data_IF_579445976628
#
_entry.id   IF_579445976628
#
_cell.length_a   1.000
_cell.length_b   1.000
_cell.length_c   1.000
_cell.angle_alpha   90.00
_cell.angle_beta   90.00
_cell.angle_gamma   90.00
#
_symmetry.space_group_name_H-M   'P 1'
#
loop_
_entity.id
_entity.type
_entity.pdbx_description
1 polymer ?
#
# COMPACT_ATOMS: atom_id res chain seq x y z
N UNK A 1 7.56 -19.90 -8.67
CA UNK A 1 8.04 -19.06 -7.80
C UNK A 1 9.40 -18.43 -8.60
N UNK A 2 10.47 -18.98 -9.35
CA UNK A 2 11.57 -18.30 -9.81
C UNK A 2 11.87 -17.18 -9.95
N UNK A 3 10.60 -16.79 -10.92
CA UNK A 3 10.37 -15.04 -11.60
C UNK A 3 9.76 -14.17 -10.29
N UNK A 4 9.53 -14.45 -9.10
CA UNK A 4 8.92 -13.79 -8.14
C UNK A 4 10.27 -13.51 -7.49
N UNK A 5 11.55 -14.47 -6.82
CA UNK A 5 12.19 -14.56 -6.06
C UNK A 5 13.27 -14.00 -6.83
N UNK A 6 13.39 -13.65 -8.24
CA UNK A 6 14.65 -13.47 -8.66
C UNK A 6 13.94 -11.79 -8.69
N UNK A 7 12.91 -11.23 -9.47
CA UNK A 7 12.07 -9.83 -9.34
C UNK A 7 12.65 -9.41 -7.84
N UNK A 8 12.26 -10.13 -6.73
CA UNK A 8 12.45 -9.39 -5.27
C UNK A 8 14.21 -9.32 -4.87
N UNK A 9 14.56 -10.41 -5.54
CA UNK A 9 15.76 -9.85 -5.21
C UNK A 9 16.92 -8.54 -6.08
N UNK A 10 16.23 -8.57 -7.33
CA UNK A 10 16.94 -7.61 -8.32
C UNK A 10 16.32 -6.03 -8.01
N UNK A 11 15.03 -6.10 -7.42
CA UNK A 11 14.71 -5.37 -6.76
C UNK A 11 15.35 -4.48 -5.86
N UNK A 12 15.13 -5.30 -4.72
CA UNK A 12 16.32 -4.49 -3.43
C UNK A 12 17.73 -4.80 -3.20
N UNK A 13 18.33 -5.24 -4.78
CA UNK A 13 19.42 -4.79 -5.20
C UNK A 13 19.98 -3.14 -5.39
N UNK A 14 18.55 -2.78 -6.45
CA UNK A 14 18.49 -1.95 -6.85
C UNK A 14 18.13 -0.37 -6.01
N UNK A 15 17.48 -0.90 -4.47
CA UNK A 15 17.40 -0.36 -3.46
C UNK A 15 18.63 -0.49 -2.91
N UNK A 16 19.51 -1.16 -2.41
CA UNK A 16 21.19 -1.07 -1.82
C UNK A 16 21.93 -0.15 -2.56
N UNK A 17 21.65 -0.31 -4.21
CA UNK A 17 22.98 0.93 -5.16
C UNK A 17 21.97 1.91 -4.90
N UNK A 18 20.84 2.51 -4.82
CA UNK A 18 20.52 3.77 -4.72
C UNK A 18 20.98 4.10 -3.54
N UNK A 19 20.92 3.71 -2.13
CA UNK A 19 21.74 4.21 -0.91
C UNK A 19 23.28 4.46 -0.74
N UNK A 20 23.93 3.34 -1.69
CA UNK A 20 25.54 3.32 -1.63
C UNK A 20 25.71 4.19 -2.86
N UNK A 21 24.90 4.86 -3.69
CA UNK A 21 25.46 5.39 -5.10
C UNK A 21 25.23 6.46 -5.10
N UNK A 22 26.07 7.74 -5.31
CA UNK A 22 25.55 9.14 -5.48
C UNK A 22 25.58 9.48 -6.74
N UNK A 23 26.59 9.49 -7.34
CA UNK A 23 26.11 9.65 -9.08
C UNK A 23 24.74 10.11 -9.65
N UNK A 24 24.73 9.92 -10.97
CA UNK A 24 23.51 10.27 -11.94
C UNK A 24 22.82 9.04 -11.76
N UNK A 25 21.65 8.69 -11.20
CA UNK A 25 21.02 7.12 -11.66
C UNK A 25 20.00 6.92 -12.69
N UNK A 26 20.20 8.01 -13.78
CA UNK A 26 19.18 7.87 -15.08
C UNK A 26 18.93 6.14 -15.57
N UNK A 27 20.33 5.38 -15.63
CA UNK A 27 20.18 4.12 -16.29
C UNK A 27 19.01 3.09 -14.90
N UNK A 28 19.95 3.47 -13.55
CA UNK A 28 19.11 3.03 -12.82
C UNK A 28 17.76 3.25 -12.12
N UNK A 29 16.70 4.16 -12.87
CA UNK A 29 15.24 4.50 -12.78
C UNK A 29 15.17 3.71 -14.34
N UNK A 30 15.55 3.89 -15.19
CA UNK A 30 14.92 3.25 -16.38
C UNK A 30 14.66 1.47 -16.34
N UNK A 31 15.72 1.20 -15.79
CA UNK A 31 15.83 -0.33 -15.35
C UNK A 31 15.18 -0.80 -14.50
N UNK A 32 14.62 -0.25 -12.85
CA UNK A 32 14.06 -0.15 -12.01
C UNK A 32 12.45 -0.15 -12.67
N UNK A 33 12.42 0.74 -13.42
CA UNK A 33 10.83 1.33 -14.00
C UNK A 33 10.61 0.34 -15.18
N UNK A 34 11.47 -0.46 -15.65
CA UNK A 34 11.10 -1.38 -16.65
C UNK A 34 11.22 -2.91 -15.80
N UNK A 35 11.43 -3.22 -15.10
CA UNK A 35 11.26 -4.66 -14.11
C UNK A 35 10.11 -4.50 -13.34
N UNK A 36 9.44 -3.22 -13.13
CA UNK A 36 8.34 -3.17 -12.42
C UNK A 36 7.01 -3.16 -13.83
N UNK A 37 7.45 -2.19 -14.46
CA UNK A 37 6.47 -2.53 -15.61
C UNK A 37 5.70 -4.00 -15.85
N UNK A 38 7.35 -4.28 -16.61
CA UNK A 38 7.08 -5.66 -16.97
C UNK A 38 6.46 -7.03 -15.71
N UNK A 39 6.99 -7.04 -15.01
CA UNK A 39 6.39 -8.06 -14.12
C UNK A 39 5.14 -7.52 -13.36
N UNK A 40 4.98 -6.43 -12.42
CA UNK A 40 3.58 -6.28 -12.07
C UNK A 40 2.74 -5.64 -12.91
N UNK A 41 2.84 -4.25 -13.65
CA UNK A 41 2.02 -3.58 -14.87
C UNK A 41 2.00 -4.98 -16.03
N UNK A 42 2.62 -5.61 -16.63
CA UNK A 42 1.82 -6.67 -17.82
C UNK A 42 1.67 -7.95 -17.10
N UNK A 43 1.60 -8.53 -16.02
CA UNK A 43 1.29 -9.92 -15.05
C UNK A 43 -0.17 -9.72 -16.18
N UNK A 44 -0.87 -11.22 -16.06
CA UNK A 44 -1.76 -11.77 -16.91
C UNK A 44 -2.55 -12.87 -15.16
N UNK A 45 -3.70 -12.91 -15.64
CA UNK A 45 -4.71 -13.84 -14.49
C UNK A 45 -3.78 -14.58 -13.07
N UNK A 46 -3.25 -12.52 -12.71
CA UNK A 46 -2.74 -13.05 -11.07
C UNK A 46 -3.44 -12.71 -10.21
N UNK A 47 -3.57 -13.47 -8.81
CA UNK A 47 -4.81 -13.40 -7.92
C UNK A 47 -5.92 -13.94 -8.28
N UNK A 48 -7.23 -13.04 -7.92
CA UNK A 48 -8.46 -13.36 -7.32
C UNK A 48 -9.46 -12.69 -8.20
N UNK A 49 -9.09 -10.95 -8.06
CA UNK A 49 -9.66 -9.91 -7.76
C UNK A 49 -9.63 -9.60 -9.54
N UNK A 50 -9.02 -10.40 -10.46
CA UNK A 50 -8.89 -9.80 -11.73
C UNK A 50 -9.99 -9.73 -12.91
N UNK A 51 -10.88 -10.94 -12.64
CA UNK A 51 -12.15 -11.92 -13.33
C UNK A 51 -12.96 -10.75 -13.13
N UNK A 52 -13.18 -10.26 -11.81
CA UNK A 52 -13.89 -9.86 -11.52
C UNK A 52 -14.09 -8.11 -12.27
N UNK A 53 -12.88 -7.22 -12.13
CA UNK A 53 -12.34 -6.54 -13.09
C UNK A 53 -13.00 -6.49 -14.04
N UNK A 54 -11.74 -7.45 -14.74
CA UNK A 54 -12.58 -8.03 -16.17
C UNK A 54 -13.94 -7.64 -16.85
N UNK A 55 -14.43 -8.24 -15.93
CA UNK A 55 -15.82 -8.58 -16.10
C UNK A 55 -16.89 -7.20 -16.32
N UNK A 56 -16.49 -6.73 -15.30
CA UNK A 56 -16.71 -5.07 -15.33
C UNK A 56 -16.03 -4.22 -16.54
N UNK A 57 -14.74 -4.27 -16.75
CA UNK A 57 -14.71 -3.47 -18.05
C UNK A 57 -14.97 -4.12 -18.76
N UNK A 58 -15.50 -5.25 -19.62
CA UNK A 58 -16.10 -5.80 -20.84
C UNK A 58 -17.93 -5.52 -20.81
N UNK A 59 -17.98 -4.95 -20.04
CA UNK A 59 -19.47 -4.89 -19.45
C UNK A 59 -20.25 -5.73 -19.40
N UNK A 60 -20.33 -6.65 -18.89
CA UNK A 60 -21.19 -7.91 -18.39
C UNK A 60 -21.83 -7.51 -16.70
N UNK A 61 -22.85 -6.98 -16.82
CA UNK A 61 -23.46 -6.25 -15.61
C UNK A 61 -23.96 -8.17 -14.52
N UNK A 62 -23.92 -8.95 -15.09
CA UNK A 62 -24.26 -10.01 -13.59
C UNK A 62 -23.61 -10.19 -12.30
N UNK A 63 -22.91 -9.15 -11.94
CA UNK A 63 -22.31 -8.84 -10.99
C UNK A 63 -23.16 -8.06 -10.11
N UNK A 64 -23.92 -8.58 -8.91
CA UNK A 64 -24.50 -7.90 -7.58
C UNK A 64 -23.87 -6.34 -6.86
N UNK A 65 -22.57 -6.89 -7.29
CA UNK A 65 -21.38 -6.35 -5.75
C UNK A 65 -21.04 -4.74 -6.61
N UNK A 66 -21.77 -3.92 -5.57
CA UNK A 66 -21.80 -2.14 -5.81
C UNK A 66 -20.03 -1.89 -5.46
N UNK A 67 -20.10 -1.36 -6.96
CA UNK A 67 -18.76 -0.70 -7.22
C UNK A 67 -18.42 0.73 -7.27
N UNK A 68 -17.62 1.36 -6.55
CA UNK A 68 -17.28 2.44 -6.89
C UNK A 68 -17.62 3.68 -7.81
N UNK A 69 -17.99 4.70 -7.80
CA UNK A 69 -18.58 5.34 -9.28
C UNK A 69 -17.27 5.23 -10.14
N UNK A 70 -16.40 6.13 -9.67
CA UNK A 70 -15.17 6.43 -10.17
C UNK A 70 -14.53 5.58 -11.32
N UNK A 71 -14.44 4.50 -10.51
CA UNK A 71 -14.08 3.22 -10.89
C UNK A 71 -14.16 2.52 -12.19
N UNK A 72 -16.15 2.70 -12.43
CA UNK A 72 -16.45 2.57 -13.60
C UNK A 72 -16.73 3.37 -14.44
N UNK A 73 -16.83 4.58 -14.52
CA UNK A 73 -16.92 5.59 -15.19
C UNK A 73 -15.54 5.38 -16.18
N UNK A 74 -14.02 5.37 -15.32
CA UNK A 74 -12.98 5.70 -15.92
C UNK A 74 -13.09 4.30 -16.63
N UNK A 75 -13.14 3.24 -15.94
CA UNK A 75 -13.07 1.54 -16.76
C UNK A 75 -14.25 1.71 -17.68
N UNK A 76 -15.45 1.65 -18.01
CA UNK A 76 -15.79 2.07 -19.34
C UNK A 76 -15.72 3.48 -20.30
N UNK A 77 -15.16 4.09 -19.67
CA UNK A 77 -14.26 5.12 -20.77
C UNK A 77 -13.11 4.69 -21.43
N UNK A 78 -12.51 3.71 -20.73
CA UNK A 78 -11.48 3.36 -21.31
C UNK A 78 -11.23 1.98 -21.96
N UNK A 79 -12.57 1.26 -22.02
CA UNK A 79 -13.08 0.08 -23.29
C UNK A 79 -13.88 0.36 -23.89
N UNK A 80 -14.51 1.93 -23.75
CA UNK A 80 -14.85 2.63 -24.95
C UNK A 80 -14.33 3.39 -26.10
N UNK A 81 -12.63 3.64 -25.81
CA UNK A 81 -11.44 3.90 -26.27
C UNK A 81 -10.87 2.49 -27.00
N UNK A 82 -11.47 1.38 -27.05
CA UNK A 82 -10.75 0.14 -27.86
C UNK A 82 -9.66 -0.63 -26.88
N UNK A 83 -9.76 -0.21 -25.86
CA UNK A 83 -8.26 -1.09 -25.17
C UNK A 83 -8.52 -2.53 -24.53
N UNK A 84 -7.70 -2.85 -24.52
CA UNK A 84 -7.95 -4.39 -23.45
C UNK A 84 -7.86 -3.86 -22.23
N UNK A 85 -8.34 -5.38 -21.42
CA UNK A 85 -8.01 -4.51 -20.29
C UNK A 85 -6.73 -4.81 -19.35
N UNK A 86 -6.17 -5.95 -19.74
CA UNK A 86 -4.53 -6.17 -19.44
C UNK A 86 -4.16 -4.91 -19.67
N UNK A 87 -3.94 -4.10 -20.56
CA UNK A 87 -3.73 -2.95 -21.25
C UNK A 87 -4.07 -1.72 -20.13
N UNK A 88 -5.34 -1.75 -19.55
CA UNK A 88 -5.66 -0.56 -18.59
C UNK A 88 -5.08 -1.44 -17.31
N UNK A 89 -5.46 -2.45 -16.62
CA UNK A 89 -4.24 -3.11 -15.68
C UNK A 89 -3.16 -2.16 -15.75
N UNK A 90 -2.13 -2.66 -16.90
CA UNK A 90 -0.78 -2.03 -17.08
C UNK A 90 -0.60 -0.43 -16.87
N UNK A 91 -1.78 0.41 -17.29
CA UNK A 91 -2.05 1.63 -17.50
C UNK A 91 -2.19 2.33 -15.84
N UNK A 92 -2.62 1.56 -14.92
CA UNK A 92 -2.84 1.62 -13.57
C UNK A 92 -1.68 2.09 -12.77
N UNK A 93 -0.73 1.04 -13.17
CA UNK A 93 0.35 0.54 -12.42
C UNK A 93 1.14 1.30 -12.87
N UNK A 94 1.88 1.98 -14.14
CA UNK A 94 2.25 3.08 -14.37
C UNK A 94 2.18 3.99 -13.74
N UNK A 95 0.17 4.37 -13.86
CA UNK A 95 -0.23 5.79 -13.11
C UNK A 95 0.33 5.93 -11.46
N UNK A 96 0.44 4.80 -10.59
CA UNK A 96 0.80 4.76 -9.05
C UNK A 96 2.29 4.75 -9.41
N UNK A 97 3.13 4.03 -10.36
CA UNK A 97 4.73 4.28 -10.38
C UNK A 97 5.00 5.21 -10.61
N UNK A 98 4.57 6.26 -11.47
CA UNK A 98 5.20 7.29 -11.63
C UNK A 98 4.41 8.45 -10.38
N UNK A 99 3.62 8.47 -10.25
CA UNK A 99 2.95 9.05 -8.47
C UNK A 99 3.86 8.89 -7.91
N UNK A 100 4.15 7.77 -7.20
CA UNK A 100 4.93 7.81 -5.86
C UNK A 100 6.57 8.28 -6.31
N UNK A 101 6.58 7.93 -7.64
CA UNK A 101 8.61 8.04 -8.05
C UNK A 101 8.51 9.61 -7.84
N UNK A 102 7.16 10.52 -8.52
CA UNK A 102 7.61 11.97 -7.79
C UNK A 102 7.25 12.19 -6.85
N UNK A 103 6.44 11.60 -6.18
CA UNK A 103 6.54 11.85 -4.52
C UNK A 103 7.65 11.40 -3.87
N UNK A 104 8.16 10.59 -4.13
CA UNK A 104 9.64 10.09 -3.36
C UNK A 104 10.96 10.58 -3.75
N UNK A 105 10.92 11.13 -4.94
CA UNK A 105 11.73 12.19 -5.63
C UNK A 105 11.80 13.43 -4.83
N UNK A 106 10.93 14.08 -4.53
CA UNK A 106 10.83 15.01 -3.61
C UNK A 106 11.18 15.14 -2.09
N UNK A 107 10.83 14.02 -1.62
CA UNK A 107 10.51 14.13 -0.30
C UNK A 107 11.63 12.98 0.40
N UNK A 108 12.08 11.88 -0.51
CA UNK A 108 13.09 10.68 0.16
C UNK A 108 14.74 11.50 -0.53
N UNK A 109 15.81 11.34 0.42
CA UNK A 109 17.26 11.35 -0.04
C UNK A 109 17.62 9.60 -0.98
N UNK A 110 16.40 8.90 -0.74
CA UNK A 110 17.07 7.63 -1.18
C UNK A 110 15.18 7.57 -2.46
N UNK A 111 15.20 7.78 -3.64
CA UNK A 111 14.10 7.95 -4.07
C UNK A 111 13.64 5.81 -4.70
N UNK A 112 14.82 6.07 -5.26
CA UNK A 112 14.78 4.14 -5.52
C UNK A 112 15.01 3.23 -4.81
N UNK A 113 15.76 3.66 -3.42
CA UNK A 113 15.15 2.48 -2.39
C UNK A 113 13.80 2.22 -1.98
N UNK A 114 12.64 3.97 -1.78
CA UNK A 114 11.56 4.08 -1.30
C UNK A 114 10.70 3.01 -2.17
N UNK A 115 11.40 3.59 -3.54
CA UNK A 115 10.04 3.01 -4.70
C UNK A 115 10.51 1.31 -4.78
N UNK A 116 11.35 0.89 -4.57
CA UNK A 116 11.99 -0.34 -4.84
C UNK A 116 11.55 -1.40 -3.37
N UNK A 117 11.14 -0.88 -2.40
CA UNK A 117 10.62 -1.54 -1.06
C UNK A 117 9.16 -1.36 -1.40
N UNK A 118 8.67 -0.40 -1.95
CA UNK A 118 7.24 0.05 -2.08
C UNK A 118 6.84 -1.72 -3.15
N UNK A 119 7.15 -1.79 -3.67
CA UNK A 119 7.03 -2.80 -5.04
C UNK A 119 6.52 -4.10 -4.62
N UNK A 120 7.58 -4.58 -3.56
CA UNK A 120 8.22 -5.79 -2.99
C UNK A 120 7.12 -5.68 -1.40
N UNK A 121 6.78 -4.98 -0.92
CA UNK A 121 6.43 -4.84 0.43
C UNK A 121 4.67 -5.09 0.30
N UNK A 122 4.27 -4.34 -0.70
CA UNK A 122 2.99 -3.96 -1.08
C UNK A 122 2.52 -4.75 -2.89
N UNK A 123 3.28 -5.94 -3.04
CA UNK A 123 3.18 -6.81 -4.21
C UNK A 123 1.52 -7.60 -4.11
N UNK A 124 1.18 -8.26 -3.14
CA UNK A 124 0.07 -8.32 -3.62
C UNK A 124 -1.14 -6.96 -3.57
N UNK A 125 -1.27 -6.31 -3.28
CA UNK A 125 -1.69 -4.83 -3.12
C UNK A 125 -1.74 -4.59 -4.80
N UNK A 126 -0.82 -4.44 -5.16
CA UNK A 126 -0.07 -4.16 -6.77
C UNK A 126 -1.14 -4.68 -7.95
N UNK A 127 -1.21 -6.19 -7.63
CA UNK A 127 -1.48 -6.99 -8.19
C UNK A 127 -3.05 -7.64 -8.43
N UNK A 128 -4.10 -7.15 -7.00
CA UNK A 128 -5.20 -7.31 -6.71
C UNK A 128 -5.90 -6.11 -7.08
N UNK A 129 -5.64 -4.78 -6.14
CA UNK A 129 -6.40 -3.98 -5.56
C UNK A 129 -6.84 -3.06 -6.53
N UNK A 130 -6.91 -2.71 -7.95
CA UNK A 130 -6.70 -1.98 -8.69
C UNK A 130 -7.69 -0.83 -8.35
N UNK A 131 -8.68 -0.62 -7.98
CA UNK A 131 -9.42 0.45 -7.33
C UNK A 131 -8.94 1.20 -6.54
N UNK A 132 -8.03 0.58 -5.39
CA UNK A 132 -7.19 1.28 -4.25
C UNK A 132 -5.83 1.44 -5.15
N UNK A 133 -5.52 0.85 -5.84
CA UNK A 133 -4.13 1.56 -6.66
C UNK A 133 -4.44 2.46 -7.26
N UNK A 134 -5.75 3.34 -7.55
CA UNK A 134 -6.28 4.43 -8.34
C UNK A 134 -6.36 5.77 -6.94
N UNK A 135 -7.04 5.06 -6.09
CA UNK A 135 -7.65 6.11 -4.85
C UNK A 135 -6.17 6.09 -4.03
N UNK A 136 -4.92 5.41 -3.96
CA UNK A 136 -3.47 5.53 -3.37
C UNK A 136 -3.02 6.62 -4.50
N UNK A 137 -2.73 6.28 -5.20
CA UNK A 137 -2.22 7.01 -6.21
C UNK A 137 -2.72 8.42 -5.83
N UNK A 138 -3.73 8.99 -6.54
CA UNK A 138 -5.05 10.23 -6.43
C UNK A 138 -4.37 10.65 -4.83
N UNK A 139 -4.45 9.84 -4.16
CA UNK A 139 -3.89 10.27 -2.78
C UNK A 139 -2.68 11.24 -2.39
N UNK A 140 -1.52 10.36 -2.78
CA UNK A 140 -0.49 10.99 -2.68
C UNK A 140 -0.38 12.16 -3.70
N UNK A 141 -0.65 12.42 -4.83
CA UNK A 141 -1.06 13.61 -5.42
C UNK A 141 -1.55 14.64 -4.62
N UNK A 142 -3.08 14.52 -4.12
CA UNK A 142 -3.66 15.26 -2.75
C UNK A 142 -2.77 15.54 -1.73
N UNK A 143 -1.91 14.73 -0.91
CA UNK A 143 -1.23 14.90 -0.07
C UNK A 143 0.24 15.90 -0.47
N UNK A 144 0.78 16.19 -1.96
CA UNK A 144 1.46 16.74 -2.25
C UNK A 144 1.12 18.41 -2.38
N UNK A 145 -0.35 18.45 -2.77
CA UNK A 145 -0.88 19.59 -2.66
C UNK A 145 -1.04 19.87 -1.06
N UNK A 146 -1.60 19.74 0.21
CA UNK A 146 -1.71 19.68 1.33
C UNK A 146 0.03 20.20 1.85
N UNK A 147 1.27 19.42 1.81
CA UNK A 147 2.25 19.93 1.79
C UNK A 147 2.80 21.23 1.42
N UNK A 148 2.02 21.39 0.39
CA UNK A 148 2.22 22.72 -0.61
C UNK A 148 1.26 23.75 0.06
N UNK A 149 0.38 23.82 1.12
CA UNK A 149 -0.67 24.27 1.56
C UNK A 149 -1.99 24.87 0.71
N UNK A 150 -1.95 23.79 -0.28
CA UNK A 150 -2.87 24.16 -1.49
C UNK A 150 -4.15 23.34 -0.42
N UNK A 151 -5.05 23.54 0.62
CA UNK A 151 -5.92 22.77 1.01
C UNK A 151 -6.61 22.97 -0.11
N UNK A 152 -7.30 23.44 -0.33
CA UNK A 152 -8.54 23.30 -1.56
C UNK A 152 -8.59 22.28 -2.52
N UNK A 153 -7.08 22.19 -3.06
CA UNK A 153 -7.07 20.99 -3.68
C UNK A 153 -6.73 19.96 -3.67
N UNK A 154 -6.38 19.93 -2.21
CA UNK A 154 -5.91 18.62 -1.22
C UNK A 154 -7.70 17.97 -1.00
N UNK A 155 -8.44 18.98 -0.40
CA UNK A 155 -9.67 18.50 -0.35
C UNK A 155 -10.69 17.59 -1.33
N UNK A 156 -10.36 18.18 -2.76
CA UNK A 156 -11.35 18.00 -3.66
C UNK A 156 -10.71 16.52 -4.48
N UNK A 157 -9.32 16.55 -4.26
CA UNK A 157 -8.63 15.14 -4.63
C UNK A 157 -9.04 14.24 -3.80
N UNK A 158 -9.00 14.35 -2.62
CA UNK A 158 -9.32 12.92 -1.69
C UNK A 158 -10.93 12.65 -1.92
N UNK A 159 -12.07 13.62 -1.92
CA UNK A 159 -13.52 13.15 -2.51
C UNK A 159 -13.10 12.21 -3.94
N UNK A 160 -12.22 12.81 -4.89
CA UNK A 160 -12.01 12.23 -5.91
C UNK A 160 -11.52 11.03 -6.04
N UNK A 161 -10.45 10.63 -4.79
CA UNK A 161 -9.74 9.65 -4.47
C UNK A 161 -11.33 8.45 -3.74
N UNK A 162 -11.89 9.05 -2.51
CA UNK A 162 -12.90 8.20 -2.19
C UNK A 162 -14.11 7.53 -3.56
N UNK A 163 -14.23 8.47 -4.71
CA UNK A 163 -14.64 8.00 -5.60
C UNK A 163 -14.42 6.76 -6.39
N UNK A 164 -13.03 6.29 -6.23
CA UNK A 164 -12.43 5.00 -6.61
C UNK A 164 -12.60 3.95 -5.48
N UNK A 165 -12.43 4.95 -4.38
CA UNK A 165 -12.17 3.75 -3.54
C UNK A 165 -12.75 4.36 -1.81
N UNK A 166 -13.53 3.99 -1.17
CA UNK A 166 -14.16 4.54 -0.52
C UNK A 166 -13.44 5.00 0.86
N UNK A 167 -12.60 3.97 0.96
CA UNK A 167 -11.72 3.97 2.53
C UNK A 167 -10.26 5.72 2.29
N UNK A 168 -10.48 5.79 1.09
CA UNK A 168 -9.71 7.55 0.84
C UNK A 168 -10.60 8.48 1.66
N UNK A 169 -11.74 8.27 1.94
CA UNK A 169 -12.21 9.59 2.60
C UNK A 169 -11.49 9.59 4.12
N UNK A 170 -10.88 9.09 4.56
CA UNK A 170 -10.26 8.81 6.12
C UNK A 170 -9.10 10.17 5.71
N UNK A 171 -8.80 10.25 4.91
CA UNK A 171 -7.72 11.64 4.52
C UNK A 171 -8.18 13.01 4.55
N UNK A 172 -9.92 13.24 4.80
CA UNK A 172 -10.33 14.71 4.60
C UNK A 172 -10.02 14.94 6.29
N UNK A 173 -9.50 13.63 6.99
CA UNK A 173 -10.10 14.36 8.40
C UNK A 173 -8.40 15.06 8.39
N UNK A 174 -7.51 14.41 8.06
CA UNK A 174 -6.16 15.28 8.33
C UNK A 174 -6.16 16.49 8.51
N UNK A 175 -6.83 17.90 7.64
CA UNK A 175 -6.58 18.96 7.89
C UNK A 175 -7.30 19.22 9.68
N UNK A 176 -7.88 18.56 10.12
CA UNK A 176 -8.15 19.00 11.32
C UNK A 176 -7.51 18.33 12.60
N UNK A 177 -7.00 17.79 12.24
CA UNK A 177 -5.98 16.80 13.33
C UNK A 177 -4.60 16.69 12.91
N UNK A 178 -3.74 17.34 12.33
CA UNK A 178 -2.81 18.20 11.52
C UNK A 178 -2.20 19.36 12.13
N UNK A 179 -2.36 19.04 13.55
CA UNK A 179 -2.11 19.94 15.06
C UNK A 179 -0.86 19.30 15.93
N UNK A 180 -0.85 20.08 17.01
CA UNK A 180 0.32 20.04 17.93
C UNK A 180 -0.66 18.98 18.88
N UNK A 181 -1.36 19.77 19.66
CA UNK A 181 -2.50 19.19 20.29
C UNK A 181 -3.16 17.74 20.06
N UNK A 182 -3.36 17.74 18.74
CA UNK A 182 -3.51 16.17 18.41
C UNK A 182 -2.50 14.75 18.05
N UNK A 183 -1.31 15.71 17.70
CA UNK A 183 0.05 14.90 17.73
C UNK A 183 0.11 14.03 19.31
N UNK A 184 0.39 15.17 19.88
CA UNK A 184 0.53 14.82 21.52
C UNK A 184 -0.61 13.55 21.86
N UNK A 185 -2.08 14.17 21.69
CA UNK A 185 -3.26 12.88 22.04
C UNK A 185 -2.83 11.90 21.04
N UNK A 186 -2.30 11.78 19.92
CA UNK A 186 -2.34 10.51 19.22
C UNK A 186 -0.55 9.89 19.61
N UNK A 187 -0.29 10.64 20.46
CA UNK A 187 1.14 9.69 21.07
C UNK A 187 0.43 8.92 21.91
N UNK A 188 -0.16 9.37 23.28
CA UNK A 188 -0.63 9.42 24.27
C UNK A 188 -1.41 7.83 23.68
N UNK A 189 -2.60 8.38 23.21
CA UNK A 189 -3.43 6.83 22.42
C UNK A 189 -2.52 6.10 22.04
N UNK A 190 -1.40 5.84 21.25
CA UNK A 190 -0.39 5.03 20.94
C UNK A 190 0.17 4.34 22.17
N UNK A 191 0.29 4.87 23.04
CA UNK A 191 0.70 4.25 24.58
C UNK A 191 -0.13 3.49 24.92
N UNK A 192 -1.51 3.84 25.18
CA UNK A 192 -2.41 3.78 25.84
C UNK A 192 -2.48 2.06 24.88
N UNK A 193 -2.61 2.52 23.69
CA UNK A 193 -3.44 1.21 23.11
C UNK A 193 -2.13 0.24 22.97
N UNK A 194 -1.22 0.22 23.20
CA UNK A 194 0.07 -0.88 23.77
C UNK A 194 -0.04 -1.38 24.70
N UNK A 195 -0.90 -0.68 25.70
CA UNK A 195 -1.05 -1.62 26.74
C UNK A 195 -2.65 -1.78 27.34
N UNK A 196 -3.60 -1.07 26.38
CA UNK A 196 -5.24 -1.75 26.91
C UNK A 196 -5.23 -3.80 26.29
N UNK A 197 -4.29 -4.11 25.40
CA UNK A 197 -4.82 -5.42 24.98
C UNK A 197 -3.78 -6.60 26.41
N UNK A 198 -3.23 -5.49 27.40
CA UNK A 198 -2.75 -6.56 28.62
C UNK A 198 -4.00 -6.60 29.30
N UNK A 199 -4.56 -6.06 29.57
CA UNK A 199 -6.33 -5.76 30.54
C UNK A 199 -7.52 -6.42 29.89
N UNK A 200 -7.14 -7.21 28.70
CA UNK A 200 -8.55 -7.86 27.59
C UNK A 200 -9.16 -7.09 27.25
N UNK A 201 -8.86 -5.11 27.31
CA UNK A 201 -10.02 -4.21 27.20
C UNK A 201 -9.68 -3.88 25.55
N UNK A 202 -10.71 -4.17 24.88
CA UNK A 202 -10.99 -3.94 23.43
C UNK A 202 -12.23 -2.81 23.25
N UNK A 203 -11.59 -1.13 22.24
CA UNK A 203 -12.75 -0.79 22.20
C UNK A 203 -13.82 -0.98 21.72
N UNK A 204 -13.18 -1.64 20.32
CA UNK A 204 -13.18 -2.23 18.84
C UNK A 204 -14.42 -3.43 18.78
N UNK A 205 -14.61 -3.85 20.31
CA UNK A 205 -15.80 -5.16 20.84
C UNK A 205 -16.70 -4.29 21.12
N UNK A 206 -16.87 -3.40 21.92
CA UNK A 206 -17.85 -1.94 22.17
C UNK A 206 -18.22 -1.65 20.67
N UNK A 207 -17.82 -1.19 20.07
CA UNK A 207 -18.15 -0.29 18.74
C UNK A 207 -18.87 -1.64 18.00
N UNK A 208 -18.35 -2.92 17.80
CA UNK A 208 -18.74 -4.39 17.34
C UNK A 208 -20.40 -4.02 17.40
N UNK A 209 -20.89 -3.95 19.00
CA UNK A 209 -21.96 -4.69 19.48
C UNK A 209 -22.46 -3.64 19.30
N UNK A 210 -22.33 -1.63 19.63
CA UNK A 210 -22.85 -1.36 19.32
C UNK A 210 -23.58 -0.87 17.50
N UNK A 211 -23.03 -1.36 16.83
CA UNK A 211 -22.95 -1.68 14.75
C UNK A 211 -24.04 -2.24 14.68
N UNK A 212 -23.96 -3.35 15.60
CA UNK A 212 -24.70 -4.69 15.55
C UNK A 212 -26.33 -4.42 15.80
N UNK A 213 -26.18 -3.46 16.46
CA UNK A 213 -27.96 -2.93 16.88
C UNK A 213 -28.37 -1.99 16.16
N UNK A 214 -27.53 -1.21 15.01
CA UNK A 214 -28.24 -0.58 13.57
C UNK A 214 -28.77 -1.32 12.87
N UNK A 215 -29.77 -0.55 12.45
CA UNK A 215 -30.62 -1.60 10.97
C UNK A 215 -29.83 -1.90 10.24
N UNK A 216 -30.01 -3.61 9.64
CA UNK A 216 -28.94 -3.76 8.62
C UNK A 216 -28.81 -2.85 7.52
N UNK A 217 -27.58 -2.71 6.47
CA UNK A 217 -27.48 -2.11 5.70
C UNK A 217 -26.60 -3.38 4.82
N UNK A 218 -26.02 -3.17 3.71
CA UNK A 218 -25.12 -4.07 2.73
C UNK A 218 -23.54 -3.57 3.37
N UNK A 219 -23.43 -2.16 4.05
CA UNK A 219 -21.99 -1.68 4.25
C UNK A 219 -22.18 -2.37 5.47
N UNK A 220 -22.76 -2.31 6.62
CA UNK A 220 -22.80 -2.42 8.08
C UNK A 220 -22.80 -4.33 8.07
N UNK A 221 -23.19 -5.02 7.21
CA UNK A 221 -22.78 -6.50 7.03
C UNK A 221 -21.37 -6.53 6.50
N UNK A 222 -20.85 -5.99 5.88
CA UNK A 222 -19.32 -5.90 5.22
C UNK A 222 -18.71 -5.68 6.41
N UNK A 223 -18.91 -4.56 7.24
CA UNK A 223 -18.23 -4.37 8.48
C UNK A 223 -18.47 -5.74 9.32
N UNK A 224 -19.36 -6.05 10.39
CA UNK A 224 -19.56 -6.86 10.74
C UNK A 224 -19.23 -8.17 10.53
N UNK A 225 -19.02 -8.63 8.68
CA UNK A 225 -18.25 -10.06 8.18
C UNK A 225 -17.18 -9.82 8.52
N UNK A 226 -15.83 -8.65 8.68
CA UNK A 226 -14.97 -8.45 9.25
C UNK A 226 -14.44 -8.50 10.33
N UNK A 227 -15.26 -8.04 11.34
CA UNK A 227 -15.53 -8.33 13.05
C UNK A 227 -15.85 -9.93 13.46
N UNK A 228 -16.18 -10.62 12.65
CA UNK A 228 -16.96 -12.07 12.98
C UNK A 228 -15.38 -13.27 12.66
N UNK A 229 -14.72 -12.49 11.46
CA UNK A 229 -13.63 -13.30 11.21
C UNK A 229 -12.24 -12.62 12.06
N UNK A 230 -12.29 -12.58 13.02
CA UNK A 230 -11.37 -11.95 14.15
C UNK A 230 -10.34 -13.00 13.85
N UNK A 231 -9.01 -12.87 13.83
CA UNK A 231 -8.44 -14.03 14.51
C UNK A 231 -7.92 -13.88 15.72
N UNK A 232 -7.88 -15.13 16.39
CA UNK A 232 -7.63 -15.43 17.65
C UNK A 232 -6.21 -15.61 17.79
N UNK A 233 -5.69 -15.65 17.18
CA UNK A 233 -3.75 -15.79 17.38
C UNK A 233 -3.03 -14.11 17.38
N UNK A 234 -2.09 -14.46 18.58
CA UNK A 234 -1.66 -12.93 18.82
C UNK A 234 -1.42 -11.55 18.82
N UNK A 235 -2.02 -11.01 19.78
CA UNK A 235 -2.35 -9.61 19.79
C UNK A 235 -1.22 -8.41 19.01
N UNK A 236 -0.21 -8.98 18.94
CA UNK A 236 1.15 -8.14 18.16
C UNK A 236 1.60 -8.85 16.93
N UNK A 237 0.75 -8.31 15.76
CA UNK A 237 1.28 -8.91 14.47
C UNK A 237 3.00 -8.88 14.80
N UNK A 238 4.14 -9.30 14.25
CA UNK A 238 5.24 -9.13 14.09
C UNK A 238 5.19 -7.78 12.87
N UNK A 239 4.28 -7.57 11.98
CA UNK A 239 4.35 -6.28 11.59
C UNK A 239 4.47 -5.04 12.21
N UNK A 240 3.69 -4.83 12.96
CA UNK A 240 3.30 -3.93 14.04
C UNK A 240 4.36 -3.82 14.82
N UNK A 241 4.63 -4.40 15.55
CA UNK A 241 6.17 -4.34 16.67
C UNK A 241 7.08 -4.22 15.60
N UNK A 242 7.84 -4.52 14.43
CA UNK A 242 8.52 -4.15 13.28
C UNK A 242 8.51 -2.61 13.46
N UNK A 243 6.77 -1.84 13.15
CA UNK A 243 6.69 -0.69 12.74
C UNK A 243 7.07 0.20 14.11
N UNK A 244 6.39 -0.49 15.13
CA UNK A 244 6.80 0.55 16.35
C UNK A 244 7.71 1.04 16.42
N UNK A 245 8.95 -0.01 16.47
CA UNK A 245 10.61 -0.14 16.48
C UNK A 245 10.93 0.65 15.76
N UNK A 246 10.56 0.89 14.46
CA UNK A 246 11.21 1.99 13.62
C UNK A 246 10.59 3.13 13.94
N UNK A 247 9.22 3.12 14.12
CA UNK A 247 8.75 4.35 14.76
C UNK A 247 9.57 5.51 15.43
N UNK A 248 9.82 4.19 16.94
CA UNK A 248 10.40 4.80 17.95
C UNK A 248 11.82 5.41 18.01
N UNK A 249 12.36 4.55 16.81
CA UNK A 249 13.43 4.79 16.86
C UNK A 249 13.71 6.09 16.07
N UNK A 250 12.86 6.33 15.06
CA UNK A 250 12.73 7.51 14.26
C UNK A 250 12.43 9.14 15.30
N UNK A 251 11.41 8.78 16.09
CA UNK A 251 11.33 9.96 17.19
C UNK A 251 13.05 10.13 18.05
N UNK A 252 12.78 8.94 18.62
CA UNK A 252 14.53 8.98 19.19
C UNK A 252 15.51 9.97 18.87
N UNK A 253 15.86 9.76 17.05
CA UNK A 253 16.64 10.61 16.02
C UNK A 253 16.24 11.85 15.69
N UNK A 254 15.24 12.13 15.91
CA UNK A 254 14.27 12.96 15.23
C UNK A 254 15.34 14.08 15.06
N UNK A 255 15.80 14.86 16.66
CA UNK A 255 17.00 15.76 16.49
C UNK A 255 18.00 16.15 14.93
N UNK A 256 18.29 14.78 15.06
CA UNK A 256 19.28 14.52 13.94
C UNK A 256 19.27 14.65 12.15
N UNK A 257 17.50 14.37 12.16
CA UNK A 257 16.77 13.95 11.29
C UNK A 257 16.55 15.43 10.67
N UNK A 258 15.84 16.29 11.39
CA UNK A 258 15.56 17.69 11.53
C UNK A 258 16.57 18.56 10.94
N UNK A 259 17.96 18.50 11.26
CA UNK A 259 19.08 19.19 10.92
C UNK A 259 19.28 18.76 9.37
N UNK A 260 19.56 17.40 9.52
CA UNK A 260 19.64 16.60 7.75
C UNK A 260 18.64 17.35 6.63
N UNK A 261 17.54 17.25 7.43
CA UNK A 261 15.94 18.10 6.71
C UNK A 261 16.34 19.50 6.10
N UNK A 262 16.88 19.89 6.87
CA UNK A 262 16.83 21.79 7.07
C UNK A 262 17.91 21.98 5.90
N UNK A 263 19.46 21.21 6.06
CA UNK A 263 19.92 21.50 5.09
C UNK A 263 19.83 21.15 3.44
N UNK A 264 18.81 19.53 3.23
CA UNK A 264 17.91 19.82 1.87
C UNK A 264 16.67 20.49 1.31
N UNK A 265 16.70 21.13 2.66
CA UNK A 265 15.29 22.60 1.94
C UNK A 265 14.37 21.97 2.24
N UNK A 266 13.66 20.72 2.85
CA UNK A 266 12.53 20.52 3.51
C UNK A 266 11.44 20.86 4.59
N UNK A 267 10.56 21.80 4.29
CA UNK A 267 10.23 22.37 5.36
C UNK A 267 9.90 21.54 6.29
N UNK A 268 9.90 22.06 7.99
CA UNK A 268 9.76 21.04 9.05
C UNK A 268 8.01 21.14 9.58
N UNK A 269 7.59 21.76 8.82
CA UNK A 269 6.09 21.60 8.45
C UNK A 269 5.44 20.60 7.62
N UNK A 270 6.00 20.23 6.31
CA UNK A 270 6.46 18.39 5.89
C UNK A 270 6.35 17.99 6.84
N UNK A 271 7.19 17.88 7.39
CA UNK A 271 8.19 16.88 8.19
C UNK A 271 6.49 16.59 9.82
N UNK A 272 6.43 17.54 9.94
CA UNK A 272 5.42 17.28 11.11
C UNK A 272 3.75 16.34 10.29
N UNK A 273 3.21 16.98 9.31
CA UNK A 273 2.67 16.49 8.66
C UNK A 273 2.51 14.84 8.11
N UNK A 274 4.26 15.00 7.66
CA UNK A 274 4.17 13.29 7.54
C UNK A 274 4.12 12.66 9.23
N UNK A 275 4.84 13.17 10.14
CA UNK A 275 4.37 12.25 11.16
C UNK A 275 3.12 12.37 11.82
N UNK A 276 2.40 13.10 12.01
CA UNK A 276 0.93 13.13 12.31
C UNK A 276 0.17 11.59 11.27
N UNK A 277 0.35 11.50 9.66
CA UNK A 277 0.41 10.65 9.00
C UNK A 277 0.34 9.26 9.44
N UNK A 278 1.97 9.15 10.15
CA UNK A 278 2.45 7.60 10.74
C UNK A 278 1.66 7.40 12.30
N UNK A 279 1.64 8.96 12.69
CA UNK A 279 0.97 8.17 14.44
C UNK A 279 -0.70 7.66 13.87
N UNK A 280 -1.65 8.66 13.12
CA UNK A 280 -2.52 7.93 12.71
C UNK A 280 -2.60 6.59 11.66
N UNK A 281 -1.49 6.07 11.34
CA UNK A 281 -1.14 4.70 10.89
C UNK A 281 -1.39 3.88 12.31
N UNK A 282 -0.40 4.14 13.02
CA UNK A 282 -0.40 3.67 14.10
C UNK A 282 -1.20 3.63 15.26
N UNK A 283 -2.14 4.54 15.35
CA UNK A 283 -3.90 4.27 16.12
C UNK A 283 -4.11 3.24 15.51
N UNK A 284 -4.60 3.30 14.01
CA UNK A 284 -5.35 2.29 12.86
C UNK A 284 -4.58 0.97 13.14
N UNK A 285 -3.35 0.78 13.28
CA UNK A 285 -2.74 -0.99 13.09
C UNK A 285 -3.30 -1.28 14.98
N UNK A 286 -3.18 -0.56 16.07
CA UNK A 286 -3.14 -1.05 17.10
C UNK A 286 -4.51 -1.65 17.85
N UNK A 287 -5.53 -0.51 17.44
CA UNK A 287 -6.95 -0.06 17.65
C UNK A 287 -7.62 -1.46 16.57
N UNK A 288 -7.13 -1.47 15.46
CA UNK A 288 -7.69 -2.48 14.33
C UNK A 288 -6.92 -3.30 14.32
N UNK A 289 -6.16 -3.89 15.45
CA UNK A 289 -5.45 -5.13 14.70
C UNK A 289 -5.93 -6.15 14.78
N UNK A 290 -6.90 -6.35 15.31
CA UNK A 290 -7.84 -7.52 15.53
C UNK A 290 -8.45 -7.92 13.81
N UNK A 291 -8.81 -7.05 13.20
CA UNK A 291 -9.10 -6.62 12.26
C UNK A 291 -8.42 -6.64 10.93
N UNK A 292 -7.78 -7.86 10.53
CA UNK A 292 -6.42 -7.90 9.63
C UNK A 292 -6.68 -7.70 7.91
N UNK A 293 -8.25 -7.53 7.44
CA UNK A 293 -8.24 -6.94 5.87
C UNK A 293 -8.69 -5.91 6.30
N UNK A 294 -8.90 -4.83 6.99
CA UNK A 294 -9.00 -3.72 7.32
C UNK A 294 -8.11 -2.60 7.57
N UNK A 295 -7.37 -3.59 8.29
CA UNK A 295 -5.99 -2.79 8.57
C UNK A 295 -4.93 -2.94 7.71
N UNK A 296 -5.00 -4.46 7.20
CA UNK A 296 -4.36 -4.46 5.38
C UNK A 296 -4.35 -3.43 4.69
N UNK A 297 -5.39 -2.93 4.59
CA UNK A 297 -6.40 -2.55 2.89
C UNK A 297 -6.08 -0.83 3.62
N UNK A 298 -6.06 -0.45 4.55
CA UNK A 298 -5.66 1.00 5.54
C UNK A 298 -4.06 1.00 5.22
N UNK A 299 -3.64 0.35 5.82
CA UNK A 299 -1.96 0.28 5.81
C UNK A 299 -1.28 0.98 4.55
N UNK A 300 -2.32 0.27 3.12
CA UNK A 300 -1.27 0.59 1.84
C UNK A 300 -0.89 2.34 1.51
N UNK A 301 -2.04 3.14 2.00
CA UNK A 301 -2.30 4.61 1.77
C UNK A 301 -1.12 5.29 2.69
N UNK A 302 -0.51 4.60 3.53
CA UNK A 302 0.24 5.00 4.41
C UNK A 302 1.74 3.99 4.26
N UNK A 303 1.72 3.11 3.67
CA UNK A 303 3.32 2.12 3.43
C UNK A 303 4.18 3.35 3.00
N UNK A 304 3.55 4.21 2.06
CA UNK A 304 5.34 5.07 1.13
C UNK A 304 5.47 6.14 1.86
N UNK A 305 4.67 6.68 2.89
CA UNK A 305 5.15 7.43 4.27
C UNK A 305 6.07 6.38 5.17
N UNK A 306 5.61 5.40 5.43
CA UNK A 306 6.34 5.07 6.37
C UNK A 306 7.71 4.26 5.53
N UNK A 307 8.19 3.95 4.72
CA UNK A 307 9.23 4.03 3.89
C UNK A 307 10.34 5.28 3.60
N UNK A 308 9.34 5.79 3.47
CA UNK A 308 9.82 7.83 3.73
C UNK A 308 10.48 7.88 5.23
N UNK A 309 9.92 7.69 6.16
CA UNK A 309 11.05 7.63 7.49
C UNK A 309 12.08 6.63 7.47
N UNK A 310 11.76 5.86 6.85
CA UNK A 310 13.01 4.67 7.01
C UNK A 310 14.10 5.17 6.54
N UNK A 311 13.62 5.61 5.15
CA UNK A 311 14.58 6.54 4.05
C UNK A 311 15.58 7.82 4.95
N UNK A 312 14.96 8.35 5.79
CA UNK A 312 14.99 9.22 7.15
C UNK A 312 16.18 8.53 8.06
N UNK A 313 15.98 7.60 8.68
CA UNK A 313 16.83 7.00 9.43
C UNK A 313 18.18 6.46 8.64
N UNK A 314 17.88 5.95 7.70
CA UNK A 314 19.50 5.59 7.08
C UNK A 314 20.42 7.12 6.39
N UNK A 315 19.57 7.81 6.24
CA UNK A 315 20.47 9.63 5.55
C UNK A 315 21.21 9.88 7.07
N UNK A 316 20.94 9.79 8.08
CA UNK A 316 21.62 10.48 9.52
C UNK A 316 22.87 9.54 9.92
N UNK A 317 23.18 8.04 9.07
CA UNK A 317 24.64 7.67 9.18
C UNK A 317 25.48 8.15 8.42
N UNK A 318 26.68 9.31 9.49
CA UNK A 318 27.42 9.50 8.34
C UNK A 318 28.41 8.61 7.25
N UNK A 319 28.80 7.78 7.34
CA UNK A 319 29.49 6.66 7.06
C UNK A 319 28.45 6.13 6.06
N UNK A 320 29.64 5.40 4.77
CA UNK A 320 28.28 5.11 3.83
C UNK A 320 28.42 3.56 4.03
N UNK A 321 29.23 2.86 4.79
CA UNK A 321 29.01 1.36 5.82
C UNK A 321 28.13 1.48 6.44
N UNK A 322 27.95 2.19 7.26
CA UNK A 322 26.37 2.40 8.01
C UNK A 322 24.96 2.77 7.42
N UNK A 323 25.12 3.20 6.10
CA UNK A 323 23.62 3.41 5.35
C UNK A 323 23.89 1.85 4.90
N UNK A 324 24.64 1.50 4.31
CA UNK A 324 24.55 0.37 3.42
C UNK A 324 24.26 -1.10 4.35
N UNK A 325 24.51 -0.85 5.65
CA UNK A 325 24.25 -2.23 6.57
C UNK A 325 22.77 -1.54 6.73
N UNK A 326 22.81 -0.44 7.19
CA UNK A 326 20.68 -0.20 7.78
C UNK A 326 20.40 -1.05 6.67
N UNK A 327 20.00 -0.55 5.20
CA UNK A 327 19.60 -0.62 3.92
C UNK A 327 19.39 -2.01 3.69
N UNK A 328 20.00 -2.75 3.58
CA UNK A 328 20.50 -4.07 3.44
C UNK A 328 19.75 -4.84 4.69
N UNK A 329 19.83 -4.70 6.00
CA UNK A 329 19.27 -5.14 6.54
C UNK A 329 17.80 -5.08 6.62
N UNK A 330 17.37 -3.43 6.37
CA UNK A 330 15.96 -3.66 6.09
C UNK A 330 15.44 -4.33 4.74
N UNK A 331 16.24 -4.20 3.68
CA UNK A 331 15.83 -4.79 2.44
C UNK A 331 15.86 -6.72 2.90
N UNK A 332 16.64 -7.23 3.54
CA UNK A 332 16.37 -8.79 3.68
C UNK A 332 15.21 -8.76 5.04
N UNK A 333 14.71 -7.95 5.59
CA UNK A 333 13.55 -8.46 6.23
C UNK A 333 12.38 -7.87 5.55
N UNK A 334 12.96 -6.92 4.26
CA UNK A 334 11.44 -7.19 3.73
C UNK A 334 11.28 -8.16 2.78
N UNK A 335 12.09 -8.94 2.02
CA UNK A 335 12.64 -10.11 1.61
C UNK A 335 12.24 -11.62 2.23
N UNK A 336 12.16 -11.30 3.31
CA UNK A 336 11.57 -12.65 4.42
C UNK A 336 9.95 -12.80 4.39
N UNK A 337 9.48 -11.06 4.53
CA UNK A 337 8.39 -11.03 4.51
C UNK A 337 7.84 -11.45 3.42
N UNK A 338 8.14 -11.12 1.89
CA UNK A 338 7.95 -11.52 0.90
C UNK A 338 7.84 -12.61 0.48
N UNK A 339 8.99 -13.62 1.00
CA UNK A 339 9.17 -14.62 1.17
C UNK A 339 7.89 -15.70 1.74
N UNK A 340 7.68 -15.37 2.74
CA UNK A 340 6.59 -15.89 3.46
C UNK A 340 5.11 -15.58 2.91
N UNK A 341 5.11 -14.42 2.48
CA UNK A 341 3.87 -13.80 2.00
C UNK A 341 4.12 -15.09 0.34
N UNK A 342 4.61 -14.96 -0.09
CA UNK A 342 4.83 -16.20 -1.58
C UNK A 342 4.47 -17.58 -0.81
N UNK A 343 4.85 -17.97 -0.16
CA UNK A 343 4.53 -19.55 0.65
C UNK A 343 3.46 -19.52 1.16
N UNK A 344 2.56 -18.74 0.86
CA UNK A 344 1.38 -19.13 1.90
C UNK A 344 0.24 -19.72 0.66
N UNK A 345 -0.56 -20.95 1.01
CA UNK A 345 -1.35 -21.70 0.08
C UNK A 345 -2.33 -20.69 -0.86
N UNK A 346 -2.62 -19.13 -0.74
CA UNK A 346 -3.47 -18.22 -1.15
C UNK A 346 -2.24 -18.09 -2.79
N UNK A 347 -1.22 -17.92 -2.31
CA UNK A 347 -0.32 -17.47 -3.75
C UNK A 347 0.07 -18.30 -4.39
N UNK A 348 -0.17 -19.50 -3.57
CA UNK A 348 0.56 -20.92 -4.40
C UNK A 348 -0.56 -21.09 -5.02
N UNK A 349 -1.85 -20.76 -4.38
CA UNK A 349 -3.08 -21.27 -5.81
C UNK A 349 -3.15 -20.09 -6.93
N UNK A 350 -3.05 -19.33 -6.26
CA UNK A 350 -3.81 -17.91 -7.51
C UNK A 350 -2.20 -17.14 -8.38
N UNK A 351 -0.83 -17.48 -7.38
CA UNK A 351 -0.06 -16.46 -7.96
C UNK A 351 1.16 -17.40 -8.75
N UNK A 352 1.13 -18.78 -9.12
CA UNK A 352 1.77 -19.45 -9.49
C UNK A 352 1.17 -20.44 -10.63
N UNK A 353 1.48 -20.72 -11.52
CA UNK A 353 2.51 -20.36 -12.49
C UNK A 353 2.48 -18.79 -12.84
N UNK A 354 3.72 -17.84 -12.82
CA UNK A 354 3.24 -16.65 -12.91
C UNK A 354 3.42 -16.48 -14.28
N UNK A 355 2.33 -15.27 -15.31
CA UNK A 355 1.94 -15.54 -16.58
C UNK A 355 2.60 -13.79 -16.89
N UNK A 356 2.71 -13.65 -17.79
CA UNK A 356 2.82 -12.28 -18.36
C UNK A 356 2.11 -11.70 -19.78
N UNK A 357 1.49 -10.95 -19.92
CA UNK A 357 0.30 -10.58 -21.22
C UNK A 357 1.19 -10.25 -22.28
N UNK A 358 2.69 -10.02 -22.39
CA UNK A 358 2.79 -10.16 -23.80
C UNK A 358 3.31 -11.61 -24.19
N UNK A 359 3.51 -12.13 -23.17
CA UNK A 359 3.70 -13.71 -23.61
C UNK A 359 2.84 -14.63 -24.07
N UNK A 360 1.44 -14.35 -23.60
CA UNK A 360 0.09 -14.57 -23.79
C UNK A 360 0.18 -13.83 -24.78
N UNK A 361 0.27 -12.59 -25.66
CA UNK A 361 -0.53 -12.36 -26.67
C UNK A 361 0.77 -13.11 -28.56
N UNK A 362 1.80 -13.59 -27.68
CA UNK A 362 2.57 -14.18 -29.00
C UNK A 362 2.41 -15.79 -28.83
N UNK A 363 2.41 -16.31 -27.40
CA UNK A 363 1.43 -17.58 -27.13
C UNK A 363 0.36 -17.86 -27.45
N UNK A 364 -1.15 -17.81 -27.98
CA UNK A 364 -2.17 -17.84 -27.52
C UNK A 364 -2.25 -19.32 -27.35
N UNK A 365 -1.35 -19.99 -27.01
CA UNK A 365 -2.18 -21.32 -26.63
C UNK A 365 -2.33 -21.71 -24.92
N UNK A 366 -1.50 -20.66 -24.46
CA UNK A 366 -2.17 -21.14 -22.87
C UNK A 366 -3.50 -21.24 -22.20
N UNK A 367 -3.52 -22.44 -21.99
CA UNK A 367 -4.90 -22.47 -21.24
C UNK A 367 -5.13 -21.29 -19.83
N UNK A 368 -6.16 -20.89 -20.34
CA UNK A 368 -6.45 -19.44 -19.56
C UNK A 368 -8.22 -19.74 -19.06
N UNK A 369 -8.69 -20.61 -19.67
CA UNK A 369 -9.67 -21.46 -19.08
C UNK A 369 -9.58 -22.16 -17.63
N UNK A 370 -8.43 -22.61 -17.39
CA UNK A 370 -8.51 -23.54 -15.89
C UNK A 370 -8.29 -22.35 -14.96
N UNK A 371 -7.18 -21.41 -14.97
CA UNK A 371 -7.08 -20.39 -14.12
C UNK A 371 -8.59 -19.37 -14.14
N UNK A 372 -9.37 -19.05 -14.54
CA UNK A 372 -10.60 -18.76 -14.75
C UNK A 372 -11.42 -19.64 -13.68
N UNK A 373 -11.35 -21.05 -14.07
CA UNK A 373 -11.99 -22.01 -13.63
C UNK A 373 -11.38 -21.94 -11.98
N UNK A 374 -10.43 -21.81 -11.55
CA UNK A 374 -9.85 -22.07 -10.22
C UNK A 374 -10.06 -20.58 -9.66
N UNK A 375 -10.12 -19.68 -10.17
CA UNK A 375 -11.14 -18.06 -9.59
C UNK A 375 -12.44 -18.29 -9.08
N UNK A 376 -12.76 -18.76 -10.27
CA UNK A 376 -14.87 -19.19 -10.07
C UNK A 376 -14.60 -20.05 -8.55
N UNK A 377 -14.19 -21.08 -8.34
CA UNK A 377 -14.37 -22.05 -7.81
C UNK A 377 -13.62 -21.59 -6.18
N UNK A 378 -12.55 -20.59 -6.28
CA UNK A 378 -12.50 -20.03 -5.22
C UNK A 378 -13.21 -18.80 -4.36
N UNK A 379 -14.13 -18.38 -5.63
CA UNK A 379 -15.39 -17.25 -5.02
C UNK A 379 -16.51 -18.64 -4.28
N UNK A 380 -16.69 -19.29 -5.32
CA UNK A 380 -17.94 -20.34 -5.04
C UNK A 380 -18.12 -20.88 -3.70
N UNK A 381 -16.49 -21.02 -3.15
CA UNK A 381 -16.40 -21.93 -1.74
C UNK A 381 -15.94 -21.20 -0.46
N UNK A 382 -16.22 -19.96 -0.95
CA UNK A 382 -16.45 -18.59 -0.23
C UNK A 382 -17.66 -17.93 -0.14
N UNK A 383 -18.73 -18.73 -0.30
CA UNK A 383 -20.26 -18.42 -0.41
C UNK A 383 -20.41 -16.83 -0.61
N UNK A 384 -19.91 -16.51 -2.13
CA UNK A 384 -19.86 -15.19 -2.42
C UNK A 384 -20.35 -15.25 -3.74
#
# INVERSE_FOLDING_TARGET
MMIYTLYSIIILLIANIDVTYRKNKLITKYILFALIILVVGLRYELGVDWLFYRNIFNGNNKNTLIIEFGYKLLSSFISFLGFNFWLFVCMINIFILLILYHFFKKYSPFPFFCLSIYFISSFGFNIEALRQIIAVAIIYIALNCYLNNKKKYYTILCLLASSFHISAILFLILPFIDCHFFNQLMKIGTLIGLVIPTIDFYPMKIIFIILDLLPNNAFLEKILFYFLHENTSNLFSFNLIFKIVIIFYYFFKKKYICYELMNKRISLKTLFSLESLILIMLIINIYFSKCGTITSRINEYFAPIFILLVSYLIMINKELINKFIFSFAFSCCILISFIRFSLNDYFQKQYIPYRNYLYFIINKNENSSTREQSVRLHWIERKK
#
